data_IF_653628668359
#
_entry.id   IF_653628668359
#
_cell.length_a   1.000
_cell.length_b   1.000
_cell.length_c   1.000
_cell.angle_alpha   90.00
_cell.angle_beta   90.00
_cell.angle_gamma   90.00
#
_symmetry.space_group_name_H-M   'P 1'
#
loop_
_entity.id
_entity.type
_entity.pdbx_description
1 polymer ?
#
# COMPACT_ATOMS: atom_id res chain seq x y z
N UNK A 1 -15.61 -33.10 29.15
CA UNK A 1 -14.98 -33.13 27.64
C UNK A 1 -15.85 -32.91 26.39
N UNK A 2 -16.58 -31.58 26.21
CA UNK A 2 -16.99 -31.20 25.08
C UNK A 2 -15.81 -31.00 23.21
N UNK A 3 -15.96 -32.26 22.82
CA UNK A 3 -15.19 -32.57 21.78
C UNK A 3 -15.78 -31.19 20.57
N UNK A 4 -14.78 -30.22 20.51
CA UNK A 4 -14.76 -29.11 19.85
C UNK A 4 -15.38 -29.56 18.22
N UNK A 5 -16.66 -29.31 17.77
CA UNK A 5 -17.00 -29.63 16.51
C UNK A 5 -15.84 -28.76 15.71
N UNK A 6 -14.94 -29.82 14.67
CA UNK A 6 -13.99 -29.44 13.88
C UNK A 6 -15.33 -28.81 12.52
N UNK A 7 -15.45 -27.25 12.64
CA UNK A 7 -16.12 -26.96 11.47
C UNK A 7 -15.66 -27.68 10.02
N UNK A 8 -16.50 -28.19 9.53
CA UNK A 8 -15.65 -28.57 8.26
C UNK A 8 -15.65 -27.21 7.23
N UNK A 9 -14.91 -26.74 6.86
CA UNK A 9 -14.66 -25.58 6.22
C UNK A 9 -15.80 -25.30 5.15
N UNK A 10 -16.43 -24.27 4.67
CA UNK A 10 -17.46 -24.44 3.91
C UNK A 10 -16.95 -24.36 2.77
N UNK A 11 -17.84 -25.42 1.83
CA UNK A 11 -17.12 -26.03 0.56
C UNK A 11 -17.06 -24.89 -0.57
N UNK A 12 -15.50 -24.81 -0.78
CA UNK A 12 -15.09 -23.71 -1.94
C UNK A 12 -14.33 -21.84 -1.10
N UNK A 13 -14.25 -22.57 0.00
CA UNK A 13 -13.68 -21.91 0.81
C UNK A 13 -11.73 -21.98 0.74
N UNK A 14 -10.82 -21.04 0.19
CA UNK A 14 -9.73 -21.34 0.45
C UNK A 14 -8.68 -20.69 1.23
N UNK A 15 -7.70 -21.17 1.64
CA UNK A 15 -6.83 -20.82 2.62
C UNK A 15 -5.46 -20.45 2.01
N UNK A 16 -4.96 -19.55 2.92
CA UNK A 16 -3.40 -20.06 2.60
C UNK A 16 -2.10 -20.24 3.58
N UNK A 17 -1.29 -20.39 3.24
CA UNK A 17 0.01 -20.78 4.04
C UNK A 17 0.47 -19.50 5.14
N UNK A 18 0.93 -19.92 6.49
CA UNK A 18 1.09 -19.10 7.11
C UNK A 18 2.37 -17.59 6.67
N UNK A 19 3.18 -18.22 5.79
CA UNK A 19 4.10 -17.76 5.37
C UNK A 19 3.60 -16.84 4.73
N UNK A 20 2.54 -16.96 3.75
CA UNK A 20 2.08 -16.30 2.99
C UNK A 20 1.24 -14.86 3.79
N UNK A 21 0.53 -15.35 4.71
CA UNK A 21 -0.23 -14.06 5.46
C UNK A 21 0.92 -13.58 6.66
N UNK A 22 2.01 -13.91 6.77
CA UNK A 22 2.75 -13.24 7.27
C UNK A 22 3.06 -11.70 6.58
N UNK A 23 3.94 -12.75 5.23
CA UNK A 23 3.87 -11.67 3.64
C UNK A 23 2.69 -10.05 3.40
N UNK A 24 1.98 -10.47 3.43
CA UNK A 24 1.11 -9.59 3.63
C UNK A 24 0.92 -8.99 4.54
N UNK A 25 0.96 -9.22 6.16
CA UNK A 25 0.79 -8.06 6.89
C UNK A 25 2.08 -7.28 6.98
N UNK A 26 3.45 -8.39 7.19
CA UNK A 26 4.77 -7.05 6.76
C UNK A 26 4.81 -6.15 5.89
N UNK A 27 4.31 -6.56 4.88
CA UNK A 27 4.39 -5.56 3.35
C UNK A 27 3.58 -4.71 3.28
N UNK A 28 2.15 -5.03 3.36
CA UNK A 28 1.11 -4.23 4.00
C UNK A 28 1.56 -3.19 5.14
N UNK A 29 2.36 -3.41 6.33
CA UNK A 29 2.42 -2.48 7.08
C UNK A 29 3.49 -1.88 6.80
N UNK A 30 4.56 -1.92 5.92
CA UNK A 30 5.24 -0.97 5.21
C UNK A 30 4.74 -0.19 4.36
N UNK A 31 3.79 -0.18 3.30
CA UNK A 31 3.43 0.19 2.50
C UNK A 31 2.42 1.40 3.25
N UNK A 32 1.15 0.89 4.31
CA UNK A 32 0.69 1.95 5.12
C UNK A 32 1.57 2.92 5.62
N UNK A 33 2.80 2.37 6.36
CA UNK A 33 3.88 3.57 6.89
C UNK A 33 3.59 4.38 5.87
N UNK A 34 4.26 3.90 4.61
CA UNK A 34 5.01 4.74 3.91
C UNK A 34 3.66 5.93 3.30
N UNK A 35 2.78 5.22 3.08
CA UNK A 35 1.15 6.10 2.49
C UNK A 35 1.03 6.72 3.86
N UNK A 36 1.06 6.64 5.16
CA UNK A 36 0.84 7.27 6.12
C UNK A 36 2.13 8.74 6.42
N UNK A 37 3.25 8.48 6.56
CA UNK A 37 3.72 9.51 6.02
C UNK A 37 4.15 10.41 5.32
N UNK A 38 3.64 9.84 3.78
CA UNK A 38 3.47 10.60 2.84
C UNK A 38 2.27 11.57 3.23
N UNK A 39 1.49 11.24 3.59
CA UNK A 39 0.02 12.15 3.87
C UNK A 39 0.35 12.95 4.85
N UNK A 40 0.88 12.40 6.10
CA UNK A 40 1.41 13.66 7.08
C UNK A 40 1.70 14.89 6.13
N UNK A 41 3.31 14.83 5.63
CA UNK A 41 4.18 15.28 4.89
C UNK A 41 3.33 16.30 4.07
N UNK A 42 2.55 15.79 3.21
CA UNK A 42 1.67 16.36 2.24
C UNK A 42 0.59 17.32 2.91
N UNK A 43 0.45 17.20 3.91
CA UNK A 43 -0.59 18.27 4.73
C UNK A 43 0.43 19.36 5.46
N UNK A 44 1.40 18.85 5.72
CA UNK A 44 2.61 20.06 6.35
C UNK A 44 2.72 21.03 5.12
N UNK A 45 3.03 20.53 3.88
CA UNK A 45 3.37 21.38 3.20
C UNK A 45 2.28 21.53 2.73
N UNK A 46 0.90 21.92 2.65
CA UNK A 46 -0.55 22.15 2.65
C UNK A 46 -0.18 23.87 3.28
N UNK A 47 0.09 23.03 4.68
CA UNK A 47 0.02 24.34 6.04
C UNK A 47 1.52 25.74 5.79
N UNK A 48 2.51 25.11 5.38
CA UNK A 48 3.37 25.64 4.99
C UNK A 48 4.33 25.01 3.75
N UNK A 49 4.48 26.32 2.57
CA UNK A 49 4.95 25.21 1.36
C UNK A 49 6.47 25.64 1.56
N UNK A 50 7.34 25.98 2.51
CA UNK A 50 8.44 26.19 3.02
C UNK A 50 8.79 24.61 3.76
N UNK A 51 8.38 23.75 3.76
CA UNK A 51 8.05 22.93 4.39
C UNK A 51 9.16 21.42 3.73
N UNK A 52 10.33 21.43 4.35
CA UNK A 52 11.33 20.33 3.71
C UNK A 52 10.85 18.97 4.25
N UNK A 53 10.13 18.12 3.92
CA UNK A 53 10.11 16.35 4.05
C UNK A 53 11.03 15.95 4.26
N UNK A 54 11.22 14.97 5.14
CA UNK A 54 12.64 14.53 5.51
C UNK A 54 12.88 13.44 5.21
N UNK A 55 12.47 12.62 3.94
CA UNK A 55 13.14 12.66 2.69
C UNK A 55 13.59 12.90 1.55
N UNK A 56 13.10 14.25 1.87
CA UNK A 56 14.46 15.34 0.60
C UNK A 56 15.48 15.40 0.84
N UNK A 57 16.26 15.20 0.59
CA UNK A 57 18.12 15.07 0.61
C UNK A 57 18.49 16.33 -0.15
N UNK A 58 18.31 16.17 -1.61
CA UNK A 58 19.06 17.11 -2.50
C UNK A 58 17.42 16.67 -3.83
N UNK A 59 18.17 17.56 -4.88
CA UNK A 59 17.07 17.82 -5.87
C UNK A 59 16.66 16.67 -6.79
N UNK A 60 17.03 15.76 -6.39
CA UNK A 60 16.98 14.30 -7.36
C UNK A 60 16.59 13.49 -6.25
N UNK A 61 16.53 13.41 -4.85
CA UNK A 61 16.11 12.75 -3.84
C UNK A 61 15.43 13.69 -3.31
N UNK A 62 14.28 13.77 -3.74
CA UNK A 62 13.27 15.04 -3.48
C UNK A 62 11.34 14.47 -3.15
N UNK A 63 11.19 14.28 -1.90
CA UNK A 63 9.57 13.94 -1.84
C UNK A 63 8.87 15.16 -2.37
N UNK A 64 9.86 16.48 -1.87
CA UNK A 64 8.96 17.54 -2.23
C UNK A 64 8.38 17.82 -3.59
N UNK A 65 9.56 17.70 -4.50
CA UNK A 65 8.99 17.90 -5.85
C UNK A 65 8.10 16.99 -6.56
N UNK A 66 8.15 15.97 -6.01
CA UNK A 66 7.18 14.76 -6.14
C UNK A 66 5.54 15.17 -5.55
N UNK A 67 5.59 15.54 -4.69
CA UNK A 67 4.36 15.97 -3.77
C UNK A 67 3.65 17.15 -4.51
N UNK A 68 4.40 18.35 -4.95
CA UNK A 68 3.79 19.36 -5.76
C UNK A 68 3.00 18.89 -7.40
N UNK A 69 3.97 17.96 -7.73
CA UNK A 69 3.68 17.46 -9.28
C UNK A 69 1.90 17.08 -8.89
N UNK A 70 1.21 17.42 -10.48
CA UNK A 70 -0.02 16.71 -10.64
C UNK A 70 -0.22 14.93 -10.57
N UNK A 71 1.10 14.50 -10.57
CA UNK A 71 0.65 13.10 -10.81
C UNK A 71 0.68 12.63 -9.36
N UNK A 72 0.83 13.24 -8.17
CA UNK A 72 0.17 12.82 -6.75
C UNK A 72 -1.08 13.08 -6.43
N UNK A 73 -1.49 13.23 -7.35
CA UNK A 73 -3.21 13.84 -7.18
C UNK A 73 -4.03 13.30 -8.67
N UNK A 74 -3.77 11.62 -8.67
CA UNK A 74 -4.62 11.57 -10.28
C UNK A 74 -5.57 11.19 -10.17
N UNK A 75 -6.31 10.75 -9.35
CA UNK A 75 -7.64 10.44 -8.81
C UNK A 75 -8.40 11.75 -8.34
N UNK A 76 -7.89 13.26 -8.31
CA UNK A 76 -8.28 14.40 -8.04
C UNK A 76 -8.20 14.32 -6.24
N UNK A 77 -7.67 13.63 -5.96
CA UNK A 77 -7.16 13.63 -4.31
C UNK A 77 -5.88 12.79 -4.04
N UNK A 78 -5.03 12.88 -3.07
CA UNK A 78 -3.73 12.59 -2.72
C UNK A 78 -3.37 11.09 -2.98
N UNK A 79 -2.67 10.78 -3.72
CA UNK A 79 -2.55 9.12 -4.27
C UNK A 79 -2.24 8.19 -2.81
N UNK A 80 -1.56 9.03 -1.68
CA UNK A 80 -1.33 8.34 -0.35
C UNK A 80 -2.54 7.89 0.14
N UNK A 81 -3.38 8.76 0.22
CA UNK A 81 -4.45 8.48 0.59
C UNK A 81 -5.04 7.05 0.41
N UNK A 82 -5.20 6.34 -0.83
CA UNK A 82 -5.48 5.42 -1.64
C UNK A 82 -4.82 3.87 -1.38
N UNK A 83 -3.30 4.54 -1.08
CA UNK A 83 -2.67 3.24 -0.08
C UNK A 83 -2.97 3.31 1.66
N UNK A 84 -3.17 4.22 1.66
CA UNK A 84 -3.84 4.04 3.32
C UNK A 84 -5.16 3.10 3.34
N UNK A 85 -6.12 2.88 2.37
CA UNK A 85 -7.17 2.10 2.25
C UNK A 85 -6.41 0.76 1.66
N UNK A 86 -5.82 1.14 0.69
CA UNK A 86 -5.58 -0.64 -0.28
C UNK A 86 -4.52 -1.21 0.85
N UNK A 87 -3.18 -0.83 1.43
CA UNK A 87 -2.20 -1.76 2.12
C UNK A 87 -3.12 -2.26 3.72
N UNK A 88 -3.98 -1.17 4.58
CA UNK A 88 -4.94 -1.10 5.48
C UNK A 88 -6.06 -2.46 5.18
N UNK A 89 -6.35 -2.78 3.91
CA UNK A 89 -7.00 -4.20 3.20
C UNK A 89 -6.47 -5.26 3.34
N UNK A 90 -4.88 -5.18 2.86
CA UNK A 90 -4.09 -6.19 2.69
C UNK A 90 -3.46 -6.52 3.44
N UNK A 91 -3.59 -6.03 5.13
CA UNK A 91 -3.35 -6.14 6.42
C UNK A 91 -4.43 -6.91 7.06
N UNK A 92 -5.48 -6.57 6.91
CA UNK A 92 -6.74 -6.70 7.37
C UNK A 92 -7.00 -8.53 6.91
N UNK A 93 -6.31 -8.38 5.72
CA UNK A 93 -6.52 -9.89 4.66
C UNK A 93 -5.57 -11.02 5.36
N UNK A 94 -4.48 -10.32 5.69
CA UNK A 94 -3.35 -11.17 6.20
C UNK A 94 -3.35 -11.46 7.68
N UNK A 95 -3.90 -10.75 8.63
CA UNK A 95 -4.72 -10.77 10.26
C UNK A 95 -5.57 -12.26 9.88
N UNK A 96 -6.74 -11.73 9.28
CA UNK A 96 -7.47 -12.82 8.83
C UNK A 96 -7.22 -14.29 8.69
N UNK A 97 -6.22 -14.27 7.93
CA UNK A 97 -5.55 -15.59 7.05
C UNK A 97 -4.77 -16.39 8.75
N UNK A 98 -3.94 -15.24 9.10
CA UNK A 98 -3.22 -15.78 10.64
C UNK A 98 -4.41 -16.12 11.71
N UNK A 99 -5.56 -15.60 11.40
CA UNK A 99 -6.40 -15.72 12.94
C UNK A 99 -7.36 -17.33 12.19
N UNK A 100 -6.91 -17.62 11.41
CA UNK A 100 -7.42 -19.32 10.75
C UNK A 100 -9.10 -18.79 9.67
N UNK A 101 -8.89 -17.49 8.87
CA UNK A 101 -9.70 -17.64 7.88
C UNK A 101 -9.40 -18.14 7.06
N UNK A 102 -10.65 -18.34 6.19
CA UNK A 102 -10.41 -19.32 4.79
C UNK A 102 -11.53 -18.47 4.06
N UNK A 103 -11.14 -18.31 2.51
CA UNK A 103 -11.73 -17.10 2.19
C UNK A 103 -12.21 -17.74 0.67
N UNK A 104 -13.84 -17.46 0.11
CA UNK A 104 -13.70 -17.73 -1.09
C UNK A 104 -13.00 -17.44 -2.01
N UNK A 105 -13.01 -17.94 -3.42
CA UNK A 105 -12.69 -17.98 -4.52
C UNK A 105 -12.44 -16.09 -4.61
N UNK A 106 -13.89 -15.52 -5.13
CA UNK A 106 -13.89 -14.20 -5.62
C UNK A 106 -13.30 -13.46 -4.74
N UNK A 107 -13.01 -13.65 -3.47
CA UNK A 107 -11.83 -12.61 -2.68
C UNK A 107 -10.45 -12.68 -3.00
N UNK A 108 -10.31 -13.94 -3.60
CA UNK A 108 -8.82 -14.00 -3.59
C UNK A 108 -8.86 -13.43 -5.17
N UNK A 109 -10.07 -13.98 -5.90
CA UNK A 109 -9.93 -12.52 -7.65
C UNK A 109 -9.42 -11.36 -7.02
N UNK A 110 -10.36 -10.73 -5.95
CA UNK A 110 -10.02 -9.51 -5.78
C UNK A 110 -8.70 -8.98 -5.23
N UNK A 111 -8.46 -9.77 -4.58
CA UNK A 111 -6.86 -9.77 -3.99
C UNK A 111 -5.99 -9.45 -4.98
N UNK A 112 -6.34 -10.62 -5.96
CA UNK A 112 -5.11 -10.34 -6.85
C UNK A 112 -5.58 -9.49 -8.12
N UNK A 113 -6.67 -9.15 -8.56
CA UNK A 113 -7.15 -8.14 -9.41
C UNK A 113 -6.59 -6.13 -8.82
N UNK A 114 -6.45 -6.15 -6.82
CA UNK A 114 -6.25 -4.98 -6.37
C UNK A 114 -4.50 -4.90 -6.38
N UNK A 115 -3.73 -5.83 -6.15
CA UNK A 115 -2.65 -6.31 -6.65
C UNK A 115 -2.07 -5.89 -7.72
N UNK A 116 -2.67 -6.26 -8.79
CA UNK A 116 -2.07 -6.47 -10.57
C UNK A 116 -2.36 -4.53 -10.90
N UNK A 117 -3.48 -4.19 -10.32
CA UNK A 117 -4.00 -2.92 -10.19
C UNK A 117 -2.90 -1.71 -9.43
N UNK A 118 -1.97 -2.28 -7.97
CA UNK A 118 -1.40 -1.74 -7.32
C UNK A 118 0.13 -1.72 -8.30
N UNK A 119 0.53 -3.15 -8.95
CA UNK A 119 2.13 -3.03 -9.56
C UNK A 119 1.79 -2.32 -10.84
N UNK A 120 0.71 -2.36 -11.39
CA UNK A 120 0.29 -0.99 -12.71
C UNK A 120 0.68 0.45 -12.24
N UNK A 121 -0.42 0.52 -11.50
CA UNK A 121 -0.27 2.19 -11.09
C UNK A 121 0.77 2.59 -10.18
N UNK A 122 2.35 1.33 -9.31
CA UNK A 122 3.11 2.07 -9.04
C UNK A 122 4.17 1.97 -10.27
N UNK A 123 3.97 0.99 -11.01
CA UNK A 123 4.72 1.11 -12.48
C UNK A 123 4.99 2.51 -13.20
N UNK A 124 3.84 2.73 -13.36
CA UNK A 124 3.31 4.27 -14.11
C UNK A 124 3.82 5.22 -12.86
N UNK A 125 3.74 5.47 -12.07
CA UNK A 125 4.27 6.21 -11.29
C UNK A 125 5.94 6.39 -10.90
N UNK A 126 6.59 4.95 -10.89
CA UNK A 126 7.79 5.20 -11.28
C UNK A 126 8.05 5.70 -12.52
N UNK A 127 7.30 5.21 -13.41
CA UNK A 127 7.95 6.13 -15.11
C UNK A 127 7.98 7.66 -15.33
N UNK A 128 6.55 8.29 -14.31
CA UNK A 128 6.14 9.63 -14.17
C UNK A 128 7.63 10.49 -13.20
N UNK A 129 8.14 9.64 -12.18
CA UNK A 129 8.59 10.12 -11.54
C UNK A 129 10.79 10.33 -11.84
N UNK A 130 10.59 8.99 -13.07
CA UNK A 130 12.17 9.04 -13.30
C UNK A 130 12.22 9.77 -14.61
N UNK A 131 11.15 9.90 -15.38
CA UNK A 131 11.27 10.27 -16.91
C UNK A 131 10.51 11.77 -17.15
N UNK A 132 9.63 11.97 -16.30
CA UNK A 132 8.79 13.35 -16.49
C UNK A 132 9.28 14.50 -14.96
N UNK A 133 9.15 13.88 -14.10
CA UNK A 133 9.55 14.40 -13.04
C UNK A 133 11.16 14.79 -12.57
N UNK A 134 11.79 13.82 -12.80
CA UNK A 134 13.36 13.97 -12.48
C UNK A 134 13.98 13.87 -10.97
N UNK A 135 12.80 13.17 -10.44
CA UNK A 135 12.86 13.00 -8.65
C UNK A 135 12.34 11.59 -8.32
N UNK A 136 12.97 11.01 -7.06
CA UNK A 136 13.12 10.26 -6.41
C UNK A 136 12.02 10.37 -4.75
N UNK A 137 11.35 9.68 -4.77
CA UNK A 137 10.72 9.90 -3.24
C UNK A 137 11.32 8.72 -2.36
N UNK A 138 11.84 8.30 -1.31
CA UNK A 138 12.04 7.12 -0.75
C UNK A 138 11.28 6.18 0.13
N UNK A 139 9.92 7.10 0.56
CA UNK A 139 8.80 6.66 1.09
C UNK A 139 7.64 6.07 -0.78
N UNK A 140 8.15 6.47 -1.45
CA UNK A 140 7.36 6.13 -2.71
C UNK A 140 8.06 4.36 -3.05
N UNK A 141 9.08 4.84 -3.17
CA UNK A 141 10.29 3.56 -3.49
C UNK A 141 9.68 2.30 -2.47
N UNK A 142 9.67 2.93 -1.28
CA UNK A 142 9.43 1.63 -0.25
C UNK A 142 8.03 1.10 -0.41
N UNK A 143 7.14 2.10 -0.94
CA UNK A 143 5.58 1.58 -1.16
C UNK A 143 5.56 1.28 -2.48
N UNK A 144 6.72 0.79 -3.48
CA UNK A 144 6.90 -0.38 -4.80
C UNK A 144 7.41 -1.43 -4.71
N UNK A 145 8.27 -1.03 -3.07
CA UNK A 145 8.79 -2.51 -3.21
C UNK A 145 7.82 -3.40 -2.21
#
# INVERSE_FOLDING_TARGET
MTKAAVDDPAPGTIGASRAFSWLLVITGAAGLLAAWVITIDKFKLLEDPGFTPGCSLNPVVSCGNIMKSEQASVFGFPNPMLGLVAYGMVIAIGVGLLAGARYRRWYWLGLNAGTLFGVGFCAWLTYQSLYEINALCLWCCLAWV
#
